data_IF_767644350950
#
_entry.id   IF_767644350950
#
_cell.length_a   1.000
_cell.length_b   1.000
_cell.length_c   1.000
_cell.angle_alpha   90.00
_cell.angle_beta   90.00
_cell.angle_gamma   90.00
#
_symmetry.space_group_name_H-M   'P 1'
#
loop_
_entity.id
_entity.type
_entity.pdbx_description
1 polymer ?
#
# COMPACT_ATOMS: atom_id res chain seq x y z
N UNK A 1 27.54 72.98 -38.41
CA UNK A 1 28.05 72.11 -37.04
C UNK A 1 26.48 71.55 -36.83
N UNK A 2 26.10 70.45 -37.72
CA UNK A 2 25.02 69.66 -37.17
C UNK A 2 25.21 68.40 -36.83
N UNK A 3 24.55 68.03 -35.45
CA UNK A 3 23.96 66.90 -35.04
C UNK A 3 23.55 66.95 -33.52
N UNK A 4 22.24 67.60 -33.42
CA UNK A 4 21.77 67.53 -32.14
C UNK A 4 20.68 66.41 -32.63
N UNK A 5 21.23 65.17 -32.41
CA UNK A 5 20.58 63.62 -32.11
C UNK A 5 19.22 64.14 -31.17
N UNK A 6 18.00 64.24 -32.38
CA UNK A 6 16.67 63.95 -31.85
C UNK A 6 16.35 62.79 -31.82
N UNK A 7 16.82 61.82 -30.40
CA UNK A 7 16.42 60.41 -30.38
C UNK A 7 14.74 60.68 -30.36
N UNK A 8 14.19 59.85 -31.39
CA UNK A 8 12.89 59.78 -31.81
C UNK A 8 12.05 59.00 -30.76
N UNK A 9 11.55 59.39 -29.38
CA UNK A 9 10.97 59.03 -28.49
C UNK A 9 9.55 59.39 -28.82
N UNK A 10 8.77 59.35 -29.81
CA UNK A 10 7.40 58.96 -30.42
C UNK A 10 6.76 57.61 -29.89
N UNK A 11 7.69 56.66 -30.73
CA UNK A 11 7.79 55.17 -30.35
C UNK A 11 7.40 54.99 -29.41
N UNK A 12 8.03 55.39 -27.87
CA UNK A 12 8.25 54.99 -26.35
C UNK A 12 6.93 55.40 -25.92
N UNK A 13 6.29 56.73 -26.44
CA UNK A 13 4.96 57.53 -26.29
C UNK A 13 3.57 56.65 -26.65
N UNK A 14 3.89 56.42 -27.85
CA UNK A 14 2.91 55.70 -28.05
C UNK A 14 1.92 54.50 -27.68
N UNK A 15 0.80 54.89 -27.17
CA UNK A 15 -0.30 54.16 -26.48
C UNK A 15 -0.47 52.62 -27.11
N UNK A 16 -0.08 52.31 -27.85
CA UNK A 16 -0.27 51.18 -29.07
C UNK A 16 1.13 49.70 -28.11
N UNK A 17 1.90 51.10 -28.13
CA UNK A 17 3.53 50.06 -27.50
C UNK A 17 3.23 49.46 -26.30
N UNK A 18 3.00 50.77 -25.45
CA UNK A 18 2.42 50.20 -23.98
C UNK A 18 1.67 48.98 -23.84
N UNK A 19 0.68 49.09 -24.74
CA UNK A 19 -0.54 48.25 -24.57
C UNK A 19 -0.09 47.05 -25.11
N UNK A 20 0.44 46.56 -26.16
CA UNK A 20 1.24 45.47 -26.72
C UNK A 20 1.96 44.76 -25.16
N UNK A 21 2.91 45.82 -25.15
CA UNK A 21 4.21 45.71 -24.39
C UNK A 21 2.70 44.72 -22.43
N UNK A 22 1.94 45.40 -22.60
CA UNK A 22 1.13 44.94 -21.07
C UNK A 22 0.73 43.58 -21.72
N UNK A 23 0.23 43.23 -22.98
CA UNK A 23 -0.71 42.05 -23.11
C UNK A 23 0.58 40.78 -23.68
N UNK A 24 1.63 41.57 -23.84
CA UNK A 24 3.02 40.28 -23.93
C UNK A 24 3.39 39.97 -22.23
N UNK A 25 3.52 40.98 -21.21
CA UNK A 25 4.03 40.68 -20.08
C UNK A 25 2.74 39.91 -19.10
N UNK A 26 1.33 40.05 -19.29
CA UNK A 26 0.30 39.30 -18.99
C UNK A 26 0.14 38.03 -19.66
N UNK A 27 0.34 37.68 -21.28
CA UNK A 27 0.50 36.49 -21.83
C UNK A 27 1.83 35.93 -21.12
N UNK A 28 2.84 36.36 -20.95
CA UNK A 28 3.81 35.59 -20.38
C UNK A 28 3.46 34.99 -18.69
N UNK A 29 2.75 36.05 -17.88
CA UNK A 29 2.81 35.69 -16.75
C UNK A 29 1.17 34.43 -16.44
N UNK A 30 0.37 35.01 -17.81
CA UNK A 30 -0.53 33.46 -17.94
C UNK A 30 -0.09 32.18 -18.07
N UNK A 31 0.91 31.94 -19.28
CA UNK A 31 1.79 30.90 -19.68
C UNK A 31 2.26 30.20 -18.76
N UNK A 32 3.16 31.19 -18.15
CA UNK A 32 3.89 30.76 -16.93
C UNK A 32 2.59 29.75 -15.54
N UNK A 33 1.76 30.93 -15.25
CA UNK A 33 1.15 30.33 -14.76
C UNK A 33 0.45 28.93 -14.90
N UNK A 34 -0.32 28.70 -16.01
CA UNK A 34 -0.41 27.47 -16.90
C UNK A 34 0.41 26.17 -16.86
N UNK A 35 1.26 26.62 -16.83
CA UNK A 35 2.56 25.91 -17.24
C UNK A 35 2.91 25.11 -15.77
N UNK A 36 2.74 25.94 -14.75
CA UNK A 36 3.35 25.63 -13.22
C UNK A 36 1.25 25.26 -12.53
N UNK A 37 0.53 25.25 -13.35
CA UNK A 37 -0.42 24.64 -12.49
C UNK A 37 -0.90 23.57 -13.21
N UNK A 38 -0.58 22.94 -14.97
CA UNK A 38 -0.55 21.39 -15.13
C UNK A 38 0.96 20.59 -14.59
N UNK A 39 2.07 21.09 -14.32
CA UNK A 39 2.85 20.59 -13.74
C UNK A 39 2.38 19.74 -12.34
N UNK A 40 1.64 20.80 -11.11
CA UNK A 40 1.62 20.56 -10.45
C UNK A 40 0.93 19.61 -10.09
N UNK A 41 -0.61 19.73 -10.66
CA UNK A 41 -1.50 18.35 -11.14
C UNK A 41 -0.74 17.26 -11.55
N UNK A 42 0.12 17.38 -12.51
CA UNK A 42 0.87 16.22 -12.92
C UNK A 42 1.65 15.26 -12.03
N UNK A 43 2.34 16.11 -11.06
CA UNK A 43 2.58 15.97 -10.00
C UNK A 43 2.05 15.38 -8.97
N UNK A 44 1.10 15.59 -8.41
CA UNK A 44 0.31 14.87 -7.55
C UNK A 44 -0.62 13.80 -8.11
N UNK A 45 -0.82 13.28 -9.83
CA UNK A 45 -1.25 12.52 -9.84
C UNK A 45 -0.16 11.43 -10.07
N UNK A 46 1.04 11.78 -10.29
CA UNK A 46 1.75 10.89 -9.99
C UNK A 46 2.38 10.20 -8.55
N UNK A 47 2.34 11.55 -7.52
CA UNK A 47 2.45 10.72 -6.38
C UNK A 47 1.57 9.91 -5.95
N UNK A 48 0.15 10.41 -6.02
CA UNK A 48 -1.41 9.68 -5.59
C UNK A 48 -1.03 7.82 -6.30
N UNK A 49 -0.79 8.22 -7.69
CA UNK A 49 -0.63 6.67 -8.66
C UNK A 49 0.37 5.63 -7.69
N UNK A 50 2.48 6.24 -7.12
CA UNK A 50 3.17 5.40 -6.70
C UNK A 50 2.65 5.23 -5.56
N UNK A 51 1.60 6.20 -4.36
CA UNK A 51 1.31 5.52 -3.21
C UNK A 51 0.38 4.48 -3.43
N UNK A 52 -0.44 4.43 -4.48
CA UNK A 52 -1.78 3.04 -4.58
C UNK A 52 -0.91 2.19 -5.01
N UNK A 53 -0.05 2.34 -5.59
CA UNK A 53 1.21 0.97 -6.20
C UNK A 53 2.00 0.36 -4.99
N UNK A 54 2.54 1.63 -4.47
CA UNK A 54 3.23 0.71 -3.03
C UNK A 54 2.09 0.19 -2.04
N UNK A 55 1.02 0.47 -2.29
CA UNK A 55 -0.21 -0.29 -1.32
C UNK A 55 -0.42 -1.02 -1.84
N UNK A 56 -0.89 -1.33 -3.08
CA UNK A 56 -1.38 -2.56 -3.66
C UNK A 56 0.22 -3.75 -3.25
N UNK A 57 1.18 -3.52 -3.59
CA UNK A 57 2.15 -4.42 -3.41
C UNK A 57 2.31 -4.76 -1.83
N UNK A 58 2.57 -3.82 -1.40
CA UNK A 58 1.97 -3.94 0.74
C UNK A 58 0.69 -4.88 0.99
N UNK A 59 -0.32 -5.17 0.67
CA UNK A 59 -1.35 -5.71 0.73
C UNK A 59 -1.11 -7.33 -0.34
N UNK A 60 -0.71 -7.29 -1.12
CA UNK A 60 -0.20 -8.15 -1.58
C UNK A 60 0.82 -9.18 -0.70
N UNK A 61 2.03 -8.89 -0.35
CA UNK A 61 2.71 -8.76 0.19
C UNK A 61 2.19 -9.80 1.50
N UNK A 62 1.70 -8.50 2.46
CA UNK A 62 0.74 -9.04 3.65
C UNK A 62 0.17 -10.20 3.39
N UNK A 63 -0.70 -10.54 2.05
CA UNK A 63 -1.45 -11.58 2.02
C UNK A 63 -0.53 -12.86 1.75
N UNK A 64 0.24 -13.06 1.05
CA UNK A 64 1.10 -14.06 0.79
C UNK A 64 1.50 -15.03 2.25
N UNK A 65 2.14 -13.53 3.06
CA UNK A 65 3.03 -14.15 4.44
C UNK A 65 1.33 -14.39 5.06
N UNK A 66 0.60 -13.62 5.01
CA UNK A 66 -0.86 -14.74 6.26
C UNK A 66 -1.12 -16.13 5.27
N UNK A 67 -1.18 -16.03 4.01
CA UNK A 67 -1.50 -17.44 3.42
C UNK A 67 -0.68 -18.71 3.95
N UNK A 68 0.56 -18.17 3.82
CA UNK A 68 1.67 -19.50 4.26
C UNK A 68 1.30 -19.70 5.57
N UNK A 69 1.21 -18.17 6.65
CA UNK A 69 0.88 -18.86 8.09
C UNK A 69 -0.22 -19.57 8.51
N UNK A 70 -0.63 -19.18 7.15
CA UNK A 70 -2.33 -19.90 7.51
C UNK A 70 -2.61 -21.80 7.43
N UNK A 71 -1.63 -21.48 6.24
CA UNK A 71 -1.41 -23.16 5.51
C UNK A 71 -0.58 -24.26 6.62
N UNK A 72 0.68 -23.22 6.97
CA UNK A 72 1.62 -23.75 8.20
C UNK A 72 0.38 -24.30 9.40
N UNK A 73 -0.47 -23.39 9.95
CA UNK A 73 -0.75 -23.41 11.33
C UNK A 73 -1.71 -24.76 10.59
N UNK A 74 -2.88 -24.77 9.43
CA UNK A 74 -3.65 -25.51 9.28
C UNK A 74 -2.98 -27.02 9.34
N UNK A 75 -1.58 -26.85 8.84
CA UNK A 75 -1.11 -28.24 8.98
C UNK A 75 -0.31 -28.98 10.21
N UNK A 76 -0.26 -28.02 10.94
CA UNK A 76 0.02 -27.71 12.42
C UNK A 76 -1.46 -28.67 12.99
N UNK A 77 -2.18 -27.73 12.72
CA UNK A 77 -3.63 -28.40 13.41
C UNK A 77 -3.88 -30.16 13.06
N UNK A 78 -3.35 -30.38 12.00
CA UNK A 78 -4.14 -31.55 11.37
C UNK A 78 -2.71 -32.68 11.74
N UNK A 79 -1.90 -32.45 11.43
CA UNK A 79 -0.61 -33.43 11.67
C UNK A 79 -0.22 -33.84 13.44
N UNK A 80 -0.59 -32.93 14.44
CA UNK A 80 -0.28 -32.78 15.89
C UNK A 80 -1.27 -32.69 16.77
N UNK A 81 -2.31 -31.30 16.09
CA UNK A 81 -3.22 -31.01 17.21
C UNK A 81 -4.19 -32.14 17.52
N UNK A 82 -4.65 -32.62 16.14
CA UNK A 82 -5.55 -33.67 16.24
C UNK A 82 -5.19 -35.05 16.44
N UNK A 83 -4.06 -35.50 17.51
CA UNK A 83 -3.78 -37.09 17.81
C UNK A 83 -3.72 -36.74 19.22
N UNK A 84 -3.59 -35.33 19.84
CA UNK A 84 -3.80 -34.95 21.09
C UNK A 84 -1.84 -35.49 21.80
N UNK A 85 -1.00 -34.36 21.15
CA UNK A 85 0.08 -35.03 21.61
C UNK A 85 1.01 -34.55 22.64
N UNK A 86 2.38 -35.41 23.56
CA UNK A 86 2.63 -34.51 24.20
C UNK A 86 3.29 -32.93 24.58
N UNK A 87 3.19 -32.20 25.31
CA UNK A 87 3.55 -31.04 25.28
C UNK A 87 5.04 -30.40 24.50
N UNK A 88 6.09 -31.66 24.45
CA UNK A 88 7.48 -31.74 24.29
C UNK A 88 7.20 -31.34 22.75
N UNK A 89 6.30 -32.41 22.31
CA UNK A 89 6.02 -32.54 20.45
C UNK A 89 5.48 -31.36 20.12
N UNK A 90 4.56 -30.73 21.03
CA UNK A 90 3.42 -29.56 20.31
C UNK A 90 4.57 -28.59 20.28
N UNK A 91 5.68 -28.57 21.13
CA UNK A 91 6.89 -27.04 21.29
C UNK A 91 7.90 -27.44 19.82
N UNK A 92 8.50 -29.25 19.85
CA UNK A 92 9.45 -29.11 19.13
C UNK A 92 8.86 -28.73 17.35
N UNK A 93 7.56 -29.12 16.91
CA UNK A 93 6.91 -28.65 15.98
C UNK A 93 5.91 -27.33 15.73
N UNK A 94 6.55 -26.65 16.63
CA UNK A 94 5.33 -25.18 16.65
C UNK A 94 5.58 -24.54 15.49
N UNK A 95 4.62 -24.19 14.51
CA UNK A 95 5.02 -23.45 13.38
C UNK A 95 4.99 -22.29 13.73
N UNK A 96 6.60 -21.93 12.82
CA UNK A 96 6.89 -20.68 13.23
C UNK A 96 6.30 -19.02 12.12
N UNK A 97 5.38 -18.65 12.98
CA UNK A 97 4.79 -17.71 11.92
C UNK A 97 5.23 -16.86 11.60
N UNK A 98 5.71 -16.73 10.04
CA UNK A 98 6.70 -15.49 9.70
C UNK A 98 5.88 -14.04 10.14
N UNK A 99 6.55 -12.83 10.60
CA UNK A 99 5.73 -11.66 10.99
C UNK A 99 6.60 -10.56 9.73
N UNK A 100 7.46 -10.79 8.85
CA UNK A 100 8.48 -9.94 8.37
C UNK A 100 7.66 -9.06 7.64
N UNK A 101 6.69 -9.37 6.69
CA UNK A 101 6.24 -8.18 6.12
C UNK A 101 4.98 -7.33 7.78
N UNK A 102 4.86 -8.14 7.83
CA UNK A 102 3.87 -7.48 9.04
C UNK A 102 4.49 -6.68 9.67
N UNK A 103 5.57 -6.68 10.25
CA UNK A 103 6.63 -5.77 10.77
C UNK A 103 7.19 -4.67 10.03
N UNK A 104 7.61 -4.92 8.69
CA UNK A 104 8.01 -3.99 7.97
C UNK A 104 6.93 -2.85 7.58
N UNK A 105 5.52 -3.56 7.64
CA UNK A 105 4.65 -2.30 7.35
C UNK A 105 4.33 -1.26 8.73
N UNK A 106 5.06 -1.39 9.67
CA UNK A 106 5.04 -0.63 10.80
C UNK A 106 6.54 0.78 10.13
N UNK A 107 6.70 0.38 9.74
CA UNK A 107 8.19 1.68 9.00
C UNK A 107 7.29 2.53 7.32
N UNK A 108 6.74 1.68 6.62
CA UNK A 108 6.16 1.80 5.38
C UNK A 108 4.94 3.08 5.47
N UNK A 109 5.53 4.29 4.73
CA UNK A 109 4.53 5.01 4.91
C UNK A 109 3.09 5.26 4.43
N UNK A 110 2.77 4.31 3.35
CA UNK A 110 1.82 3.90 2.43
C UNK A 110 0.74 2.66 3.41
N UNK A 111 1.50 2.30 4.90
CA UNK A 111 0.43 1.50 5.81
C UNK A 111 -0.81 1.62 6.02
N UNK A 112 -0.52 3.32 6.57
CA UNK A 112 -1.86 3.87 6.86
C UNK A 112 -2.99 4.08 6.34
N UNK A 113 -2.83 3.73 4.54
CA UNK A 113 -3.26 3.83 3.46
C UNK A 113 -4.44 2.55 3.23
N UNK A 114 -4.04 1.23 4.03
CA UNK A 114 -4.04 0.12 3.76
C UNK A 114 -5.54 -0.11 4.84
N UNK A 115 -6.86 -0.73 3.93
CA UNK A 115 -8.10 -0.70 4.86
C UNK A 115 -7.52 -1.08 6.44
N UNK A 116 -8.23 -0.51 7.29
CA UNK A 116 -8.40 -0.82 8.69
C UNK A 116 -8.97 -2.20 9.49
N UNK A 117 -9.23 -3.11 8.23
CA UNK A 117 -10.31 -4.18 8.21
C UNK A 117 -9.01 -4.96 7.96
N UNK A 118 -8.11 -4.72 6.98
CA UNK A 118 -6.78 -5.45 6.88
C UNK A 118 -5.99 -5.49 7.95
N UNK A 119 -5.37 -4.67 8.07
CA UNK A 119 -4.78 -3.98 9.45
C UNK A 119 -5.16 -4.71 11.00
N UNK A 120 -6.45 -5.03 11.13
CA UNK A 120 -6.86 -5.53 12.40
C UNK A 120 -7.18 -6.96 12.37
N UNK A 121 -7.36 -7.40 10.96
CA UNK A 121 -7.29 -9.00 10.94
C UNK A 121 -6.14 -9.56 10.62
N UNK A 122 -5.11 -9.10 10.32
CA UNK A 122 -3.95 -9.71 10.47
C UNK A 122 -3.17 -9.85 12.31
N UNK A 123 -3.45 -8.26 12.39
CA UNK A 123 -3.05 -8.01 13.89
C UNK A 123 -3.98 -9.24 15.06
N UNK A 124 -5.13 -9.60 14.18
CA UNK A 124 -6.00 -10.00 15.33
C UNK A 124 -5.55 -11.59 15.46
N UNK A 125 -5.44 -12.28 13.95
CA UNK A 125 -4.97 -13.55 13.50
C UNK A 125 -3.66 -13.93 13.81
N UNK A 126 -2.29 -13.00 14.33
CA UNK A 126 -1.39 -13.40 14.53
C UNK A 126 -1.20 -13.45 16.50
N UNK A 127 -2.06 -12.70 17.05
CA UNK A 127 -2.09 -12.61 18.21
C UNK A 127 -3.29 -13.31 19.33
N UNK A 128 -4.03 -13.88 18.68
CA UNK A 128 -4.85 -15.57 18.92
C UNK A 128 -4.42 -16.65 18.19
N UNK A 129 -3.65 -16.86 17.31
CA UNK A 129 -2.88 -17.40 17.25
C UNK A 129 -1.79 -18.09 18.15
N UNK A 130 -1.08 -17.07 18.67
CA UNK A 130 -0.44 -17.36 19.44
C UNK A 130 -0.78 -17.46 21.33
N UNK A 131 -1.60 -16.82 21.54
CA UNK A 131 -2.36 -17.25 22.76
C UNK A 131 -2.69 -18.28 23.03
N UNK A 132 -3.58 -18.56 22.04
CA UNK A 132 -3.48 -20.18 21.58
C UNK A 132 -3.02 -21.40 21.89
N UNK A 133 -1.72 -21.69 21.19
CA UNK A 133 -0.52 -22.12 20.69
C UNK A 133 -0.16 -22.34 22.10
N UNK A 134 0.20 -21.25 22.88
CA UNK A 134 1.43 -21.02 24.19
C UNK A 134 0.05 -21.68 25.41
N UNK A 135 -1.04 -21.12 25.48
CA UNK A 135 -1.99 -22.17 26.54
C UNK A 135 -2.11 -23.40 26.24
N UNK A 136 -1.94 -23.91 24.63
CA UNK A 136 -1.92 -25.66 24.75
C UNK A 136 -0.55 -25.92 24.58
N UNK A 137 1.00 -25.60 24.73
CA UNK A 137 1.82 -25.90 25.07
C UNK A 137 1.78 -25.98 26.67
N UNK A 138 1.76 -24.74 27.16
CA UNK A 138 1.50 -24.50 29.28
C UNK A 138 0.61 -25.75 29.76
N UNK A 139 -0.07 -26.54 29.00
CA UNK A 139 -1.34 -27.30 29.24
C UNK A 139 -2.41 -26.64 29.69
N UNK A 140 -2.53 -25.20 29.70
CA UNK A 140 -3.87 -25.10 29.86
C UNK A 140 -4.85 -24.69 29.22
N UNK A 141 -4.78 -25.52 28.41
CA UNK A 141 -5.25 -26.13 27.38
C UNK A 141 -5.25 -27.12 26.43
N UNK A 142 -6.34 -28.15 26.38
CA UNK A 142 -6.53 -29.41 25.81
C UNK A 142 -5.61 -29.77 24.38
N UNK A 143 -4.78 -30.15 23.47
CA UNK A 143 -4.39 -29.93 22.40
C UNK A 143 -5.56 -29.61 21.36
N UNK A 144 -6.69 -31.19 21.65
CA UNK A 144 -7.52 -30.89 20.69
C UNK A 144 -8.31 -29.60 20.08
N UNK A 145 -8.94 -29.23 21.58
CA UNK A 145 -9.21 -28.21 21.64
C UNK A 145 -8.72 -26.81 21.07
N UNK A 146 -7.06 -26.84 21.39
CA UNK A 146 -6.22 -25.88 20.54
C UNK A 146 -6.33 -25.87 19.08
N UNK A 147 -6.71 -26.90 18.49
CA UNK A 147 -6.50 -27.36 17.40
C UNK A 147 -7.94 -26.92 16.73
N UNK A 148 -9.10 -26.79 17.49
CA UNK A 148 -10.57 -26.56 17.08
C UNK A 148 -10.66 -25.00 17.33
N UNK A 149 -10.22 -24.32 17.92
CA UNK A 149 -10.01 -22.69 18.42
C UNK A 149 -9.06 -22.37 16.69
N UNK A 150 -7.92 -23.27 16.83
CA UNK A 150 -6.86 -22.57 16.05
C UNK A 150 -7.92 -22.60 14.06
N UNK A 151 -8.44 -23.88 14.40
CA UNK A 151 -9.74 -24.31 13.11
C UNK A 151 -10.40 -23.02 12.47
N UNK A 152 -10.94 -22.86 13.71
CA UNK A 152 -11.63 -21.43 13.44
C UNK A 152 -11.02 -20.63 12.62
N UNK A 153 -9.64 -20.05 13.56
CA UNK A 153 -9.06 -18.81 12.50
C UNK A 153 -8.40 -19.08 11.40
N UNK A 154 -8.45 -19.81 10.98
CA UNK A 154 -8.02 -20.45 9.74
C UNK A 154 -9.21 -20.52 8.71
N UNK A 155 -10.17 -20.56 9.33
CA UNK A 155 -11.46 -20.91 8.27
C UNK A 155 -11.95 -18.98 8.28
N UNK A 156 -11.96 -18.28 9.18
CA UNK A 156 -11.98 -16.98 9.25
C UNK A 156 -10.83 -16.72 8.25
N UNK A 157 -9.86 -17.35 7.83
CA UNK A 157 -8.60 -16.59 7.63
C UNK A 157 -8.93 -16.98 5.79
N UNK A 158 -9.31 -18.13 5.17
CA UNK A 158 -9.68 -19.00 4.32
C UNK A 158 -10.69 -18.10 3.41
N UNK A 159 -11.78 -18.03 4.11
CA UNK A 159 -13.19 -17.66 3.76
C UNK A 159 -13.57 -16.26 3.92
N UNK A 160 -12.70 -15.62 4.24
CA UNK A 160 -13.06 -14.19 4.80
C UNK A 160 -12.09 -12.83 4.38
N UNK A 161 -10.84 -13.19 5.38
CA UNK A 161 -9.88 -12.63 4.99
C UNK A 161 -9.47 -12.58 3.85
N UNK A 162 -8.25 -13.71 3.59
CA UNK A 162 -7.53 -13.43 2.45
C UNK A 162 -8.40 -13.11 1.14
N UNK A 163 -9.80 -13.47 0.72
CA UNK A 163 -9.98 -13.12 -0.35
C UNK A 163 -10.53 -11.80 -0.31
N UNK A 164 -10.75 -10.94 1.21
CA UNK A 164 -11.07 -9.44 0.91
C UNK A 164 -9.73 -8.46 0.67
N UNK A 165 -8.63 -9.19 1.17
CA UNK A 165 -7.34 -8.53 1.18
C UNK A 165 -7.27 -9.02 -0.32
N UNK A 166 -7.49 -9.73 -1.34
CA UNK A 166 -6.91 -10.44 -2.52
C UNK A 166 -7.91 -9.56 -3.25
N UNK A 167 -9.28 -8.96 -3.08
CA UNK A 167 -9.83 -8.26 -3.67
C UNK A 167 -9.58 -6.88 -3.59
N UNK A 168 -9.18 -6.15 -2.52
CA UNK A 168 -9.01 -5.02 -2.04
C UNK A 168 -7.68 -4.38 -2.80
N UNK A 169 -6.82 -5.48 -3.03
CA UNK A 169 -5.58 -5.17 -3.49
C UNK A 169 -5.86 -5.00 -5.22
N UNK A 170 -7.08 -6.20 -6.14
CA UNK A 170 -7.33 -5.95 -7.36
C UNK A 170 -8.02 -4.68 -7.51
N UNK A 171 -8.61 -4.22 -6.64
CA UNK A 171 -9.59 -2.66 -7.09
C UNK A 171 -8.16 -1.76 -7.16
N UNK A 172 -6.92 -2.02 -6.14
CA UNK A 172 -5.70 -0.82 -6.21
C UNK A 172 -5.55 -1.12 -7.86
N UNK A 173 -5.12 -2.43 -8.36
CA UNK A 173 -5.03 -2.80 -9.16
C UNK A 173 -5.65 -2.35 -10.82
N UNK A 174 -7.00 -2.45 -10.63
CA UNK A 174 -8.51 -1.71 -11.25
C UNK A 174 -8.36 -0.16 -11.74
N UNK A 175 -8.00 0.20 -10.32
CA UNK A 175 -8.05 1.79 -10.32
C UNK A 175 -7.00 2.17 -11.17
N UNK A 176 -5.58 1.80 -10.73
CA UNK A 176 -4.49 1.86 -11.50
C UNK A 176 -4.42 1.40 -12.83
N UNK A 177 -5.06 0.69 -13.80
CA UNK A 177 -5.04 0.15 -14.75
C UNK A 177 -6.06 1.11 -15.86
N UNK A 178 -7.34 1.42 -15.28
CA UNK A 178 -7.94 2.30 -15.61
C UNK A 178 -7.45 4.30 -16.06
N UNK A 179 -6.20 4.24 -14.84
CA UNK A 179 -6.02 5.60 -15.14
C UNK A 179 -4.29 5.42 -16.19
N UNK A 180 -3.51 4.11 -16.85
CA UNK A 180 -3.19 3.72 -17.52
C UNK A 180 -1.72 3.65 -17.04
N UNK A 181 -2.07 2.97 -15.60
CA UNK A 181 -0.64 2.24 -14.52
C UNK A 181 -0.63 1.02 -14.58
N UNK A 182 -0.02 0.15 -15.43
CA UNK A 182 0.04 -1.26 -15.16
C UNK A 182 1.18 -1.52 -14.15
N UNK A 183 0.48 -1.93 -12.92
CA UNK A 183 0.84 -3.13 -12.20
C UNK A 183 1.80 -4.47 -12.42
N UNK A 184 3.06 -4.56 -12.03
CA UNK A 184 3.55 -6.37 -12.53
C UNK A 184 4.13 -6.32 -13.80
N UNK A 185 4.10 -5.24 -14.48
CA UNK A 185 4.77 -4.93 -16.42
C UNK A 185 6.33 -4.93 -15.38
N UNK A 186 7.30 -5.66 -16.03
CA UNK A 186 8.70 -5.09 -15.86
C UNK A 186 8.97 -4.00 -16.64
N UNK A 187 9.37 -2.85 -15.65
CA UNK A 187 9.60 -1.48 -16.22
C UNK A 187 11.13 -1.80 -16.85
N UNK A 188 10.92 -1.91 -18.09
CA UNK A 188 11.75 -1.83 -18.99
C UNK A 188 12.82 -2.93 -19.97
N UNK A 189 12.57 -3.68 -20.60
CA UNK A 189 12.73 -3.54 -21.87
C UNK A 189 13.33 -2.68 -23.14
#
# INVERSE_FOLDING_TARGET
MKLKEQLDNKELKSSGFWLNQMFMIVSTIVGVYLAAQSGLQQALTFDTYSKMEDNYYLRMSLHDELTDNTNDLQAYINDYLSRNPPAQEMKDNRPDMSKYIWETMKYNPTTLETPNEVLTAARRFYAKSEDILDRAMARRLGAKYAGDQLQVLVDDMKNETLPYIAKSANQLKTELAKNGVVIGSIKGG
#
